data_IF_823102983160
#
_entry.id   IF_823102983160
#
_cell.length_a   1.000
_cell.length_b   1.000
_cell.length_c   1.000
_cell.angle_alpha   90.00
_cell.angle_beta   90.00
_cell.angle_gamma   90.00
#
_symmetry.space_group_name_H-M   'P 1'
#
loop_
_entity.id
_entity.type
_entity.pdbx_description
1 polymer ?
#
# COMPACT_ATOMS: atom_id res chain seq x y z
N UNK A 1 10.20 -15.38 9.68
CA UNK A 1 10.44 -15.21 8.00
C UNK A 1 9.71 -14.17 7.74
N UNK A 2 10.58 -13.15 6.63
CA UNK A 2 10.45 -12.07 6.22
C UNK A 2 9.19 -10.95 6.10
N UNK A 3 8.48 -10.21 6.59
CA UNK A 3 7.25 -9.77 6.12
C UNK A 3 7.65 -9.03 5.42
N UNK A 4 7.27 -9.59 4.17
CA UNK A 4 6.99 -9.31 2.56
C UNK A 4 6.53 -9.26 1.58
N UNK A 5 6.00 -8.90 0.80
CA UNK A 5 4.96 -8.94 -0.67
C UNK A 5 5.90 -9.97 -1.78
N UNK A 6 5.39 -10.83 -1.69
CA UNK A 6 6.01 -11.91 -3.22
C UNK A 6 5.25 -12.02 -4.52
N UNK A 7 5.72 -10.99 -5.33
CA UNK A 7 4.49 -11.39 -6.70
C UNK A 7 5.34 -12.10 -7.44
N UNK A 8 4.18 -13.42 -7.82
CA UNK A 8 4.46 -14.79 -8.73
C UNK A 8 5.14 -14.47 -9.84
N UNK A 9 4.16 -13.38 -10.13
CA UNK A 9 4.50 -12.58 -11.38
C UNK A 9 5.45 -11.79 -11.70
N UNK A 10 6.97 -12.84 -12.09
CA UNK A 10 8.27 -11.86 -12.41
C UNK A 10 8.83 -12.14 -11.22
N UNK A 11 8.66 -12.39 -9.95
CA UNK A 11 9.50 -13.01 -9.40
C UNK A 11 9.93 -12.47 -8.35
N UNK A 12 9.29 -11.15 -8.27
CA UNK A 12 9.64 -9.91 -6.98
C UNK A 12 9.18 -10.25 -5.35
N UNK A 13 10.30 -9.66 -4.65
CA UNK A 13 10.16 -9.71 -3.42
C UNK A 13 10.82 -8.24 -2.55
N UNK A 14 9.43 -8.13 -2.19
CA UNK A 14 9.14 -6.46 -1.41
C UNK A 14 8.65 -6.33 -0.17
N UNK A 15 10.23 -6.36 0.50
CA UNK A 15 10.25 -6.46 2.06
C UNK A 15 9.30 -5.12 2.83
N UNK A 16 8.65 -4.90 3.77
CA UNK A 16 8.25 -3.70 4.45
C UNK A 16 9.35 -2.73 4.88
N UNK A 17 9.24 -1.77 5.03
CA UNK A 17 10.20 -0.45 5.01
C UNK A 17 11.32 -0.19 4.03
N UNK A 18 10.96 -0.89 2.50
CA UNK A 18 11.55 -0.42 1.25
C UNK A 18 11.77 0.70 1.28
N UNK A 19 12.66 1.43 0.47
CA UNK A 19 12.40 3.00 -0.17
C UNK A 19 11.47 2.87 -1.66
N UNK A 20 10.91 3.89 -1.92
CA UNK A 20 10.54 4.01 -3.70
C UNK A 20 11.38 3.63 -4.18
N UNK A 21 12.64 3.85 -4.13
CA UNK A 21 13.74 3.67 -5.31
C UNK A 21 14.08 2.19 -5.37
N UNK A 22 13.86 1.54 -3.98
CA UNK A 22 13.90 0.23 -4.60
C UNK A 22 12.68 -0.60 -5.00
N UNK A 23 11.05 0.22 -4.93
CA UNK A 23 10.75 -0.23 -5.84
C UNK A 23 10.05 0.09 -7.13
N UNK A 24 11.06 0.86 -7.60
CA UNK A 24 11.13 1.63 -9.01
C UNK A 24 12.01 0.66 -9.39
N UNK A 25 12.56 0.40 -8.78
CA UNK A 25 14.16 -0.89 -9.05
C UNK A 25 13.30 -2.17 -9.68
N UNK A 26 12.43 -2.89 -8.66
CA UNK A 26 11.41 -3.75 -8.63
C UNK A 26 10.43 -3.95 -9.47
N UNK A 27 9.38 -2.85 -10.13
CA UNK A 27 8.30 -3.09 -10.43
C UNK A 27 8.17 -1.84 -11.31
N UNK A 28 8.73 -0.70 -11.43
CA UNK A 28 9.11 0.37 -12.18
C UNK A 28 8.46 1.21 -11.49
N UNK A 29 7.74 2.56 -12.53
CA UNK A 29 7.24 3.55 -12.21
C UNK A 29 5.62 2.83 -12.08
N UNK A 30 5.08 3.72 -10.89
CA UNK A 30 3.93 3.39 -10.40
C UNK A 30 2.51 4.05 -11.38
N UNK A 31 1.32 3.47 -11.64
CA UNK A 31 0.63 4.07 -12.71
C UNK A 31 -0.07 5.15 -11.88
N UNK A 32 0.04 5.71 -10.85
CA UNK A 32 -0.60 6.59 -9.77
C UNK A 32 -0.16 6.62 -8.33
N UNK A 33 0.24 8.57 -8.20
CA UNK A 33 0.89 9.06 -7.02
C UNK A 33 -0.28 9.72 -6.19
N UNK A 34 -0.71 8.79 -4.97
CA UNK A 34 -1.79 9.69 -4.37
C UNK A 34 -1.79 10.13 -2.85
N UNK A 35 -2.12 11.37 -2.79
CA UNK A 35 -1.60 11.45 -1.15
C UNK A 35 -2.91 11.10 -0.16
N UNK A 36 -2.16 10.60 0.81
CA UNK A 36 -3.27 10.02 1.84
C UNK A 36 -4.72 10.91 2.37
N UNK A 37 -4.76 11.01 1.78
CA UNK A 37 -6.29 11.88 2.48
C UNK A 37 -6.27 11.71 4.23
N UNK A 38 -5.84 12.43 4.84
CA UNK A 38 -5.98 12.45 6.51
C UNK A 38 -7.77 12.99 6.44
N UNK A 39 -8.75 12.10 6.99
CA UNK A 39 -9.90 12.92 7.23
C UNK A 39 -10.17 13.90 8.23
N UNK A 40 -10.21 15.13 7.54
CA UNK A 40 -9.74 16.44 8.51
C UNK A 40 -10.84 17.04 9.63
N UNK A 41 -11.64 15.89 10.03
CA UNK A 41 -12.32 16.10 11.45
C UNK A 41 -11.64 16.20 12.43
N UNK A 42 -10.72 17.23 12.37
CA UNK A 42 -10.08 17.82 13.92
C UNK A 42 -10.50 19.50 13.67
N UNK A 43 -11.60 19.36 14.05
CA UNK A 43 -12.18 20.50 14.64
C UNK A 43 -11.52 20.97 15.92
N UNK A 44 -11.00 20.35 16.56
CA UNK A 44 -10.27 21.57 18.23
C UNK A 44 -9.10 20.44 18.90
N UNK A 45 -7.73 21.26 18.28
CA UNK A 45 -6.34 20.80 18.76
C UNK A 45 -5.93 22.33 18.43
N UNK A 46 -6.37 23.21 19.07
CA UNK A 46 -5.32 24.66 19.32
C UNK A 46 -4.52 24.44 20.70
N UNK A 47 -3.36 23.51 20.49
CA UNK A 47 -2.68 23.46 21.45
C UNK A 47 -1.09 23.22 21.07
N UNK A 48 -0.68 22.81 19.83
CA UNK A 48 0.32 22.66 19.32
C UNK A 48 1.08 23.63 18.18
N UNK A 49 1.57 24.88 18.94
CA UNK A 49 2.51 26.04 18.39
C UNK A 49 4.11 25.28 18.19
N UNK A 50 3.98 24.10 17.31
CA UNK A 50 5.33 23.51 16.71
C UNK A 50 5.27 24.31 15.40
N UNK A 51 6.30 24.71 15.11
CA UNK A 51 6.59 25.43 13.65
C UNK A 51 6.38 23.84 13.06
N UNK A 52 5.52 24.34 12.11
CA UNK A 52 5.25 23.32 10.55
C UNK A 52 6.12 23.06 9.55
N UNK A 53 7.18 22.84 10.19
CA UNK A 53 8.43 22.21 8.96
C UNK A 53 7.80 20.74 8.60
N UNK A 54 7.38 20.96 7.48
CA UNK A 54 6.99 20.46 6.41
C UNK A 54 6.60 18.25 7.24
N UNK A 55 5.24 18.03 7.44
CA UNK A 55 4.59 17.07 7.47
C UNK A 55 4.05 16.92 6.24
N UNK A 56 4.61 15.87 5.47
CA UNK A 56 4.92 15.52 4.42
C UNK A 56 3.72 14.27 4.46
N UNK A 57 2.34 14.31 3.87
CA UNK A 57 1.64 13.16 4.41
C UNK A 57 2.11 11.52 3.97
N UNK A 58 1.97 10.57 4.21
CA UNK A 58 1.48 9.46 4.16
C UNK A 58 1.30 9.46 2.16
N UNK A 59 1.83 8.97 1.25
CA UNK A 59 1.37 8.43 0.09
C UNK A 59 1.50 7.39 -0.54
N UNK A 60 0.49 7.19 -1.42
CA UNK A 60 0.31 5.91 -1.90
C UNK A 60 0.87 5.87 -3.55
N UNK A 61 1.78 4.82 -3.67
CA UNK A 61 1.83 4.13 -5.22
C UNK A 61 1.05 3.41 -5.57
N UNK A 62 -0.08 3.41 -6.65
CA UNK A 62 -1.02 2.56 -7.38
C UNK A 62 -0.36 2.08 -8.32
N UNK A 63 -0.31 0.43 -8.30
CA UNK A 63 0.17 -0.50 -9.26
C UNK A 63 -1.09 -1.32 -9.66
N UNK A 64 -2.02 -0.44 -10.61
CA UNK A 64 -3.24 -1.02 -11.38
C UNK A 64 -2.87 -2.85 -12.06
N UNK A 65 -2.44 -2.74 -12.59
CA UNK A 65 -1.97 -3.53 -13.29
C UNK A 65 -1.24 -5.03 -12.18
N UNK A 66 -1.10 -4.76 -10.95
CA UNK A 66 -0.88 -5.81 -10.22
C UNK A 66 -1.60 -5.89 -8.83
N UNK A 67 -2.72 -4.89 -9.30
CA UNK A 67 -3.66 -5.29 -8.49
C UNK A 67 -3.89 -4.21 -6.71
N UNK A 68 -2.56 -3.55 -6.86
CA UNK A 68 -2.12 -3.36 -5.67
C UNK A 68 -1.91 -2.01 -4.99
N UNK A 69 -1.75 -1.55 -3.80
CA UNK A 69 -1.02 -0.32 -3.70
C UNK A 69 -0.07 -0.26 -2.36
N UNK A 70 0.55 0.71 -2.35
CA UNK A 70 1.52 0.92 -1.47
C UNK A 70 1.91 1.76 -1.27
N UNK A 71 1.60 1.83 0.52
CA UNK A 71 1.90 3.24 1.05
C UNK A 71 2.81 3.41 1.72
N UNK A 72 3.46 4.29 1.55
CA UNK A 72 4.52 4.98 1.89
C UNK A 72 4.46 6.06 3.75
N UNK A 73 5.37 5.82 4.50
CA UNK A 73 5.27 7.02 5.34
C UNK A 73 5.52 8.44 4.72
N UNK A 74 5.12 9.22 5.16
CA UNK A 74 5.61 10.74 4.71
C UNK A 74 6.77 11.22 4.98
N UNK A 75 7.17 11.16 6.31
CA UNK A 75 8.37 11.14 6.82
C UNK A 75 9.62 10.39 6.69
N UNK A 76 9.81 8.94 6.75
CA UNK A 76 10.52 8.35 6.32
C UNK A 76 10.92 7.88 4.67
N UNK A 77 9.46 7.98 4.20
CA UNK A 77 9.93 7.29 2.78
C UNK A 77 9.41 6.14 2.86
N UNK A 78 8.94 5.15 3.99
CA UNK A 78 9.37 3.76 3.98
C UNK A 78 7.71 3.18 3.90
N UNK A 79 7.81 1.82 2.96
CA UNK A 79 6.62 1.09 3.12
C UNK A 79 5.97 1.10 4.56
N UNK A 80 5.01 0.89 4.73
CA UNK A 80 4.04 0.84 5.83
C UNK A 80 3.22 0.09 5.95
N UNK A 81 2.18 -0.16 4.79
CA UNK A 81 1.25 -1.16 4.13
C UNK A 81 1.05 -0.58 2.67
N UNK A 82 0.80 -2.87 2.40
CA UNK A 82 0.20 -3.04 1.26
C UNK A 82 -1.11 -2.94 1.26
N UNK A 83 -2.01 -2.26 0.04
CA UNK A 83 -3.42 -2.69 0.09
C UNK A 83 -3.42 -3.44 -1.33
N UNK A 84 -4.54 -4.86 -0.85
CA UNK A 84 -4.38 -6.13 -1.99
C UNK A 84 -6.17 -5.64 -2.70
N UNK A 85 -6.13 -4.96 -4.09
CA UNK A 85 -7.40 -4.97 -4.40
C UNK A 85 -7.82 -5.82 -4.97
N UNK A 86 -8.96 -6.89 -4.62
CA UNK A 86 -9.59 -8.22 -4.81
C UNK A 86 -10.86 -8.12 -6.16
N UNK A 87 -10.87 -6.97 -6.30
CA UNK A 87 -11.55 -6.50 -7.61
C UNK A 87 -13.46 -7.08 -7.92
N UNK A 88 -13.79 -6.72 -6.19
CA UNK A 88 -14.82 -7.18 -5.67
C UNK A 88 -16.27 -6.99 -6.78
N UNK A 89 -17.02 -7.68 -7.45
CA UNK A 89 -18.38 -6.44 -8.28
C UNK A 89 -19.27 -5.68 -7.43
N UNK A 90 -19.16 -4.41 -8.10
CA UNK A 90 -20.32 -3.40 -7.52
C UNK A 90 -19.70 -2.44 -6.75
N UNK A 91 -17.85 -3.16 -6.36
CA UNK A 91 -17.22 -1.89 -5.54
C UNK A 91 -16.94 -1.01 -6.90
N UNK A 92 -16.84 0.77 -5.99
CA UNK A 92 -16.39 1.96 -7.00
C UNK A 92 -15.19 2.20 -7.90
N UNK A 93 -14.43 1.39 -7.61
CA UNK A 93 -12.90 0.57 -7.92
C UNK A 93 -12.90 -0.71 -8.87
N UNK A 94 -14.02 -1.30 -8.83
CA UNK A 94 -14.13 -2.16 -10.09
C UNK A 94 -13.95 -1.79 -11.58
N UNK A 95 -12.62 -2.72 -12.13
CA UNK A 95 -12.51 -3.07 -12.88
C UNK A 95 -11.17 -1.65 -13.42
N UNK A 96 -10.87 -0.88 -11.86
CA UNK A 96 -10.28 -0.21 -11.84
C UNK A 96 -8.26 -1.04 -11.69
N UNK A 97 -8.56 -2.25 -11.43
CA UNK A 97 -7.43 -2.73 -10.82
C UNK A 97 -7.46 -4.33 -11.85
N UNK A 98 -6.35 -4.89 -12.04
CA UNK A 98 -6.53 -6.22 -12.45
C UNK A 98 -6.66 -7.32 -11.44
N UNK A 99 -7.75 -8.16 -11.59
CA UNK A 99 -7.46 -9.42 -10.41
C UNK A 99 -6.27 -10.15 -11.01
N UNK A 100 -5.86 -10.57 -9.14
CA UNK A 100 -5.07 -10.83 -8.60
C UNK A 100 -4.73 -12.02 -7.64
N UNK A 101 -5.07 -13.02 -7.64
CA UNK A 101 -5.42 -14.02 -6.16
C UNK A 101 -3.85 -14.04 -5.47
N UNK A 102 -4.61 -13.31 -4.44
CA UNK A 102 -3.42 -13.27 -3.14
C UNK A 102 -3.91 -14.54 -2.33
N UNK A 103 -2.21 -14.81 -1.86
CA UNK A 103 -2.39 -15.83 -0.76
C UNK A 103 -1.58 -15.16 0.07
N UNK A 104 -1.92 -15.29 1.04
CA UNK A 104 -1.18 -14.83 2.63
C UNK A 104 -0.98 -15.98 3.53
N UNK A 105 0.80 -16.38 4.03
CA UNK A 105 1.09 -17.20 4.70
C UNK A 105 1.49 -16.34 5.94
N UNK A 106 0.71 -16.90 6.86
CA UNK A 106 1.65 -16.69 8.20
C UNK A 106 2.90 -16.66 8.90
N UNK A 107 3.49 -15.82 9.75
CA UNK A 107 4.72 -16.25 10.35
C UNK A 107 5.01 -17.87 10.50
N UNK A 108 4.57 -18.48 10.57
CA UNK A 108 4.55 -20.49 10.11
C UNK A 108 4.66 -20.90 8.98
N UNK A 109 4.32 -19.90 7.97
CA UNK A 109 4.11 -20.58 6.46
C UNK A 109 3.14 -21.38 6.45
N UNK A 110 2.37 -21.31 7.02
CA UNK A 110 0.75 -21.96 7.17
C UNK A 110 -0.19 -21.30 6.40
N UNK A 111 -1.16 -21.67 5.01
CA UNK A 111 -1.70 -20.89 4.38
C UNK A 111 -2.65 -20.38 4.90
N UNK A 112 -2.98 -19.05 4.78
CA UNK A 112 -4.14 -18.50 5.85
C UNK A 112 -4.70 -17.92 3.89
N UNK A 113 -5.58 -18.68 3.67
CA UNK A 113 -6.65 -18.01 2.62
C UNK A 113 -7.57 -17.53 3.26
N UNK A 114 -7.12 -16.08 2.68
CA UNK A 114 -8.26 -15.11 2.70
C UNK A 114 -9.45 -15.04 1.43
N UNK A 115 -10.37 -15.16 2.59
CA UNK A 115 -11.40 -15.24 1.84
C UNK A 115 -11.57 -13.52 1.86
N UNK A 116 -11.50 -12.63 0.39
CA UNK A 116 -12.22 -11.19 0.54
C UNK A 116 -13.12 -10.70 1.13
N UNK A 117 -12.35 -9.76 2.56
CA UNK A 117 -12.99 -9.03 3.30
C UNK A 117 -13.31 -8.13 2.54
N UNK A 118 -14.29 -7.92 1.92
CA UNK A 118 -14.67 -6.75 1.44
C UNK A 118 -14.93 -5.81 1.99
N UNK A 119 -14.42 -4.83 2.27
CA UNK A 119 -14.66 -3.50 2.88
C UNK A 119 -15.89 -2.82 2.58
#
# INVERSE_FOLDING_TARGET
>A
LGEELWLTTGGQHIPFGASPQDIWTELGRPCGIHQKQVDQMVIHSASDLRPRTTLCGDYFYNYFSRGIDILFDGQTHKIKKFVLHTNFPGHSDFNSYMKCNFVIYDAEGTNCSLQSVCC
#
